data_IF_137083421937
#
_entry.id   IF_137083421937
#
_cell.length_a   1.000
_cell.length_b   1.000
_cell.length_c   1.000
_cell.angle_alpha   90.00
_cell.angle_beta   90.00
_cell.angle_gamma   90.00
#
_symmetry.space_group_name_H-M   'P 1'
#
loop_
_entity.id
_entity.type
_entity.pdbx_description
1 polymer ?
#
# COMPACT_ATOMS: atom_id res chain seq x y z
N UNK A 1 -13.21 -12.65 0.09
CA UNK A 1 -12.10 -13.16 -1.51
C UNK A 1 -11.05 -14.21 -0.65
N UNK A 2 -10.66 -15.54 -1.25
CA UNK A 2 -9.81 -16.12 -0.56
C UNK A 2 -8.31 -15.28 -1.12
N UNK A 3 -7.81 -15.35 -0.10
CA UNK A 3 -6.21 -14.23 -0.05
C UNK A 3 -5.26 -15.28 -0.44
N UNK A 4 -4.64 -15.59 -1.74
CA UNK A 4 -3.35 -16.35 -1.87
C UNK A 4 -2.38 -15.48 -1.56
N UNK A 5 -1.24 -16.03 -0.65
CA UNK A 5 -0.19 -15.59 0.49
C UNK A 5 0.57 -15.04 -1.22
N UNK A 6 1.38 -15.25 -1.79
CA UNK A 6 2.04 -15.44 -3.10
C UNK A 6 1.55 -14.10 -3.75
N UNK A 7 0.39 -14.26 -4.21
CA UNK A 7 -0.12 -13.10 -4.99
C UNK A 7 -0.13 -11.82 -4.05
N UNK A 8 -0.72 -12.24 -2.87
CA UNK A 8 -0.75 -10.66 -1.98
C UNK A 8 0.47 -10.00 -1.44
N UNK A 9 1.11 -11.14 -1.29
CA UNK A 9 2.57 -10.54 -1.46
C UNK A 9 3.65 -10.40 -2.25
N UNK A 10 3.17 -10.27 -3.74
CA UNK A 10 3.93 -10.03 -4.51
C UNK A 10 3.02 -8.31 -4.73
N UNK A 11 1.96 -8.12 -5.08
CA UNK A 11 0.71 -7.30 -4.94
C UNK A 11 1.21 -6.44 -4.11
N UNK A 12 1.56 -6.09 -2.52
CA UNK A 12 2.21 -5.42 -2.08
C UNK A 12 3.05 -5.19 -2.16
N UNK A 13 4.51 -5.81 -2.40
CA UNK A 13 5.97 -5.26 -2.71
C UNK A 13 6.01 -4.78 -3.93
N UNK A 14 5.15 -4.65 -5.25
CA UNK A 14 4.81 -4.14 -5.97
C UNK A 14 3.90 -2.75 -6.20
N UNK A 15 3.14 -3.00 -5.10
CA UNK A 15 2.44 -1.26 -5.12
C UNK A 15 3.30 -0.42 -4.70
N UNK A 16 3.04 0.86 -6.04
CA UNK A 16 3.48 2.13 -5.80
C UNK A 16 2.35 3.41 -5.57
N UNK A 17 2.16 2.82 -3.95
CA UNK A 17 1.38 4.17 -3.47
C UNK A 17 2.01 5.59 -4.19
N UNK A 18 0.85 6.29 -4.57
CA UNK A 18 1.39 7.97 -5.51
C UNK A 18 2.78 8.52 -4.96
N UNK A 19 3.52 8.93 -6.00
CA UNK A 19 4.82 9.28 -4.81
C UNK A 19 4.60 10.02 -3.99
N UNK A 20 5.07 9.95 -2.86
CA UNK A 20 5.19 10.90 -1.90
C UNK A 20 5.61 12.50 -2.03
N UNK A 21 6.19 12.43 -2.98
CA UNK A 21 6.95 13.79 -3.33
C UNK A 21 6.37 14.49 -5.38
N UNK A 22 5.36 13.91 -5.61
CA UNK A 22 4.43 14.82 -6.23
C UNK A 22 4.18 16.09 -5.63
N UNK A 23 4.93 16.89 -6.52
CA UNK A 23 4.43 18.17 -5.99
C UNK A 23 2.77 18.95 -6.30
N UNK A 24 2.45 19.06 -5.06
CA UNK A 24 1.64 19.94 -4.63
C UNK A 24 0.72 20.80 -6.09
N UNK A 25 0.10 19.73 -6.80
CA UNK A 25 -0.41 21.06 -7.92
C UNK A 25 -1.33 21.91 -6.84
N UNK A 26 -1.38 22.58 -6.96
CA UNK A 26 -2.38 23.43 -7.00
C UNK A 26 -3.68 23.61 -7.25
N UNK A 27 -4.38 22.65 -7.43
CA UNK A 27 -5.97 22.24 -7.85
C UNK A 27 -6.43 23.56 -7.72
N UNK A 28 -7.29 23.90 -8.36
CA UNK A 28 -8.16 25.29 -7.72
C UNK A 28 -9.36 24.23 -7.64
N UNK A 29 -10.35 25.15 -6.14
CA UNK A 29 -11.03 24.26 -5.82
C UNK A 29 -12.29 23.85 -6.91
N UNK A 30 -12.39 25.10 -8.52
CA UNK A 30 -13.48 25.14 -9.02
C UNK A 30 -13.40 23.55 -9.79
N UNK A 31 -12.12 23.58 -9.80
CA UNK A 31 -11.64 22.72 -10.65
C UNK A 31 -12.06 20.87 -10.34
N UNK A 32 -11.63 20.87 -9.27
CA UNK A 32 -12.13 19.38 -8.45
C UNK A 32 -13.66 19.03 -8.48
N UNK A 33 -14.06 19.47 -8.99
CA UNK A 33 -15.91 19.22 -8.67
C UNK A 33 -16.32 19.38 -10.68
N UNK A 34 -15.21 19.76 -11.21
CA UNK A 34 -15.60 19.60 -12.67
C UNK A 34 -15.41 18.64 -13.56
N UNK A 35 -16.59 18.22 -13.68
CA UNK A 35 -16.71 16.19 -14.51
C UNK A 35 -16.13 17.00 -15.99
N UNK A 36 -14.72 17.70 -16.61
CA UNK A 36 -14.30 17.80 -17.83
C UNK A 36 -14.07 17.20 -18.03
N UNK A 37 -14.66 15.70 -19.25
CA UNK A 37 -14.15 14.97 -19.37
C UNK A 37 -12.42 15.00 -20.60
N UNK A 38 -12.16 16.13 -20.87
CA UNK A 38 -11.10 16.65 -21.46
C UNK A 38 -9.90 17.01 -20.26
N UNK A 39 -10.16 17.10 -19.11
CA UNK A 39 -9.30 17.96 -17.85
C UNK A 39 -9.28 15.80 -17.18
N UNK A 40 -9.61 14.86 -17.52
CA UNK A 40 -9.48 14.11 -16.34
C UNK A 40 -7.78 13.77 -17.00
N UNK A 41 -6.96 13.47 -16.28
CA UNK A 41 -5.73 13.32 -16.58
C UNK A 41 -5.56 11.87 -16.44
N UNK A 42 -4.87 11.62 -17.61
CA UNK A 42 -4.79 9.94 -18.01
C UNK A 42 -3.89 9.42 -17.20
N UNK A 43 -3.11 9.31 -16.29
CA UNK A 43 -2.96 9.26 -14.72
C UNK A 43 -3.43 8.79 -14.20
N UNK A 44 -4.96 9.06 -14.06
CA UNK A 44 -5.69 8.65 -12.85
C UNK A 44 -6.92 7.51 -12.86
N UNK A 45 -6.63 6.85 -14.39
CA UNK A 45 -7.15 5.44 -15.10
C UNK A 45 -6.24 3.89 -14.33
N UNK A 46 -5.39 4.09 -14.51
CA UNK A 46 -4.38 2.74 -14.76
C UNK A 46 -4.08 2.39 -13.42
N UNK A 47 -4.91 2.59 -11.93
CA UNK A 47 -4.96 2.41 -11.07
C UNK A 47 -5.73 1.94 -9.94
N UNK A 48 -6.97 2.09 -10.53
CA UNK A 48 -7.81 2.22 -9.62
C UNK A 48 -8.66 0.74 -9.00
N UNK A 49 -8.12 -0.16 -9.69
CA UNK A 49 -8.39 -1.38 -9.46
C UNK A 49 -7.76 -2.30 -8.18
N UNK A 50 -6.11 -1.51 -8.68
CA UNK A 50 -5.30 -1.64 -7.51
C UNK A 50 -5.06 -1.49 -6.46
N UNK A 51 -6.11 0.11 -6.14
CA UNK A 51 -5.97 1.08 -5.30
C UNK A 51 -7.54 0.62 -4.37
N UNK A 52 -8.51 0.01 -5.24
CA UNK A 52 -9.65 -0.63 -4.66
C UNK A 52 -9.06 -1.90 -3.60
N UNK A 53 -8.52 -2.87 -4.43
CA UNK A 53 -7.68 -4.31 -3.96
C UNK A 53 -6.73 -3.69 -2.39
N UNK A 54 -6.01 -3.10 -2.59
CA UNK A 54 -5.49 -2.39 -1.63
C UNK A 54 -6.11 -2.06 0.03
N UNK A 55 -6.96 -1.17 -0.62
CA UNK A 55 -7.89 -0.14 0.46
C UNK A 55 -8.93 -1.87 1.06
N UNK A 56 -9.28 -2.81 0.11
CA UNK A 56 -10.10 -3.52 1.17
C UNK A 56 -8.64 -4.76 1.84
N UNK A 57 -7.87 -5.03 1.42
CA UNK A 57 -6.49 -5.51 1.91
C UNK A 57 -6.14 -5.10 2.96
N UNK A 58 -6.63 -3.23 2.98
CA UNK A 58 -5.48 -2.78 4.41
C UNK A 58 -6.59 -2.94 5.35
N UNK A 59 -8.20 -2.70 5.19
CA UNK A 59 -9.33 -3.47 5.71
C UNK A 59 -9.05 -4.77 6.98
N UNK A 60 -8.78 -5.56 6.14
CA UNK A 60 -8.46 -6.79 6.46
C UNK A 60 -7.50 -6.87 7.08
N UNK A 61 -5.97 -6.48 7.00
CA UNK A 61 -5.53 -6.41 7.71
C UNK A 61 -5.11 -5.42 9.13
N UNK A 62 -6.10 -4.54 9.08
CA UNK A 62 -6.45 -3.48 10.45
C UNK A 62 -7.06 -4.50 11.20
N UNK A 63 -8.12 -5.19 10.98
CA UNK A 63 -8.79 -6.48 11.70
C UNK A 63 -7.62 -7.38 12.59
N UNK A 64 -6.56 -8.11 11.70
CA UNK A 64 -5.89 -8.97 12.00
C UNK A 64 -4.60 -8.74 12.37
N UNK A 65 -4.15 -7.78 12.24
CA UNK A 65 -2.79 -6.77 12.45
C UNK A 65 -2.43 -6.60 13.78
N UNK A 66 -1.58 -7.11 14.91
CA UNK A 66 -1.30 -5.71 15.38
C UNK A 66 -0.32 -4.61 14.91
N UNK A 67 -0.47 -3.23 15.99
CA UNK A 67 0.00 -2.08 14.74
C UNK A 67 1.72 -2.08 14.16
N UNK A 68 2.35 -3.44 15.20
CA UNK A 68 3.81 -3.66 14.58
C UNK A 68 3.37 -4.14 13.29
N UNK A 69 2.76 -4.97 12.82
CA UNK A 69 2.54 -6.00 11.73
C UNK A 69 1.86 -4.81 10.55
N UNK A 70 0.86 -4.16 11.17
CA UNK A 70 0.32 -3.21 10.22
C UNK A 70 1.11 -2.01 9.89
N UNK A 71 2.00 -1.59 10.34
CA UNK A 71 3.17 -0.68 10.23
C UNK A 71 4.12 -1.17 9.09
N UNK A 72 4.27 -2.31 9.45
CA UNK A 72 5.11 -3.14 8.57
C UNK A 72 4.68 -3.59 7.37
N UNK A 73 3.53 -4.14 7.27
CA UNK A 73 2.41 -3.88 6.01
C UNK A 73 2.46 -2.66 4.90
N UNK A 74 2.30 -1.36 5.80
CA UNK A 74 2.52 0.03 5.53
C UNK A 74 3.64 0.45 4.48
N UNK A 75 4.65 0.41 5.34
CA UNK A 75 5.80 0.48 5.19
C UNK A 75 6.32 0.32 3.55
N UNK A 76 6.23 -1.53 3.93
CA UNK A 76 6.07 -2.50 2.81
C UNK A 76 5.05 -1.85 0.91
N UNK A 77 3.77 -1.81 1.71
CA UNK A 77 3.16 -1.35 0.59
C UNK A 77 3.97 0.20 0.08
N UNK A 78 4.40 0.87 0.88
CA UNK A 78 4.78 2.20 0.67
C UNK A 78 6.00 2.18 -0.10
N UNK A 79 6.70 1.09 -0.71
CA UNK A 79 8.16 0.62 -1.32
C UNK A 79 9.38 0.73 -0.75
N UNK A 80 8.94 0.52 1.02
CA UNK A 80 10.19 0.59 1.67
C UNK A 80 10.71 -0.73 1.64
N UNK A 81 11.87 -1.23 1.75
CA UNK A 81 12.78 -2.43 1.65
C UNK A 81 12.73 -3.29 3.22
N UNK A 82 13.19 -4.55 3.34
CA UNK A 82 13.18 -5.01 4.38
C UNK A 82 14.08 -4.55 5.45
N UNK A 83 14.90 -3.96 4.79
CA UNK A 83 16.45 -3.24 5.88
C UNK A 83 16.17 -1.85 6.28
N UNK A 84 14.83 -1.04 5.42
CA UNK A 84 15.03 0.14 6.03
C UNK A 84 13.63 0.09 7.13
N UNK A 85 12.92 -0.96 6.97
CA UNK A 85 11.75 -1.56 7.91
C UNK A 85 12.77 -1.66 9.18
N UNK A 86 13.50 -2.67 9.12
CA UNK A 86 14.11 -3.45 10.02
C UNK A 86 14.95 -2.02 10.87
N UNK A 87 15.94 -1.22 10.54
CA UNK A 87 16.77 -0.43 11.09
C UNK A 87 15.55 0.68 11.95
N UNK A 88 14.26 0.91 11.71
CA UNK A 88 13.72 2.13 11.69
C UNK A 88 12.65 1.04 13.26
N UNK A 89 13.05 -0.22 12.82
CA UNK A 89 12.06 -0.50 14.40
C UNK A 89 13.60 -1.61 15.09
N UNK A 90 14.54 -1.13 14.96
CA UNK A 90 15.89 -2.11 15.31
C UNK A 90 16.19 -3.25 15.21
N UNK A 91 15.64 -3.74 14.23
CA UNK A 91 15.84 -5.09 14.12
C UNK A 91 16.33 -5.85 12.93
N UNK A 92 16.54 -6.90 12.39
CA UNK A 92 17.02 -7.23 10.95
C UNK A 92 16.10 -7.13 10.18
N UNK A 93 16.78 -6.74 8.80
CA UNK A 93 15.48 -6.79 7.61
C UNK A 93 14.79 -8.40 7.61
N UNK A 94 15.43 -9.55 7.80
CA UNK A 94 15.33 -10.84 7.57
C UNK A 94 14.04 -11.27 8.78
N UNK A 95 13.87 -9.78 9.71
CA UNK A 95 12.91 -10.35 10.87
C UNK A 95 11.66 -9.82 10.87
N UNK A 96 11.92 -8.74 9.85
CA UNK A 96 10.55 -7.82 9.29
C UNK A 96 10.00 -8.85 8.56
N UNK A 97 10.90 -9.80 7.44
CA UNK A 97 10.06 -10.49 6.22
C UNK A 97 9.82 -11.73 7.12
N UNK A 98 10.05 -12.28 8.51
CA UNK A 98 9.42 -13.22 9.05
C UNK A 98 7.97 -12.60 9.55
N UNK A 99 8.35 -11.50 10.21
CA UNK A 99 7.27 -10.75 10.81
C UNK A 99 5.84 -10.66 9.26
N UNK A 100 6.14 -10.14 8.20
CA UNK A 100 5.27 -9.81 7.55
C UNK A 100 4.58 -11.13 6.70
N UNK A 101 5.55 -12.04 6.41
CA UNK A 101 5.26 -13.48 6.30
C UNK A 101 4.48 -14.04 7.08
N UNK A 102 4.70 -13.85 8.43
CA UNK A 102 3.63 -14.38 9.84
C UNK A 102 2.20 -13.74 9.97
N UNK A 103 2.40 -12.47 9.28
CA UNK A 103 1.05 -11.49 8.80
C UNK A 103 0.22 -12.09 7.77
N UNK A 104 0.43 -12.57 6.81
CA UNK A 104 0.04 -12.87 5.15
C UNK A 104 -0.59 -14.40 5.65
N UNK A 105 0.19 -15.29 6.89
CA UNK A 105 -0.33 -16.17 7.40
C UNK A 105 -1.58 -16.44 8.19
N UNK A 106 -2.23 -14.96 8.38
CA UNK A 106 -3.22 -14.74 9.32
C UNK A 106 -4.85 -14.31 8.15
N UNK A 107 -4.18 -14.38 7.11
CA UNK A 107 -5.25 -13.56 5.86
C UNK A 107 -6.35 -15.21 6.02
N UNK A 108 -7.66 -14.55 5.98
CA UNK A 108 -8.86 -15.69 5.52
C UNK A 108 -8.97 -16.51 4.35
#
# INVERSE_FOLDING_TARGET
MIYDKESVKAFVLSYESRPLNKPLVEQDIHDFFSLDPYNISPETNDNIESNIFYNELESVIDNIATDREFYIFHMLAHGAKYEEVGRIMRVSGERIRQIFNELLDKLP
#
